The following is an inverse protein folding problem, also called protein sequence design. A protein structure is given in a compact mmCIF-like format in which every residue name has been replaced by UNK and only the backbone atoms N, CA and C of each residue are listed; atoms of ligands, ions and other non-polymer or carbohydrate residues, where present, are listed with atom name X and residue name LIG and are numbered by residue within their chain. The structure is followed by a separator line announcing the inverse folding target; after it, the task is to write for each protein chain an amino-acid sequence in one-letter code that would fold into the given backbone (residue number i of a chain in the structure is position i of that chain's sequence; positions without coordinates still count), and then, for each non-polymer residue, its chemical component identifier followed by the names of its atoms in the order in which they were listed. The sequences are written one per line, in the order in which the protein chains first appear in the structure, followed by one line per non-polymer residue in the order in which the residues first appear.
data_IF_354311651354
#
_entry.id   IF_354311651354
#
_cell.length_a   1.000
_cell.length_b   1.000
_cell.length_c   1.000
_cell.angle_alpha   90.00
_cell.angle_beta   90.00
_cell.angle_gamma   90.00
#
_symmetry.space_group_name_H-M   'P 1'
#
loop_
_entity.id
_entity.type
_entity.pdbx_description
1 polymer ?
#
# COMPACT_ATOMS: atom_id res chain seq x y z
N UNK A 1 -50.66 -26.27 9.84
CA UNK A 1 -50.47 -27.48 9.83
C UNK A 1 -48.86 -27.50 9.62
N UNK A 2 -48.54 -27.56 10.81
CA UNK A 2 -47.28 -27.84 10.65
C UNK A 2 -46.25 -29.24 10.04
N UNK A 3 -44.59 -29.33 9.75
CA UNK A 3 -44.36 -29.69 9.05
C UNK A 3 -42.94 -29.57 9.41
N UNK A 4 -42.24 -30.25 10.30
CA UNK A 4 -40.95 -30.60 11.39
C UNK A 4 -40.48 -31.22 10.59
N UNK A 5 -39.16 -30.80 9.91
CA UNK A 5 -38.19 -32.06 9.47
C UNK A 5 -37.10 -31.74 10.35
N UNK A 6 -36.81 -32.84 10.51
CA UNK A 6 -35.37 -33.15 12.02
C UNK A 6 -34.45 -33.61 11.35
N UNK A 7 -33.41 -33.04 11.05
CA UNK A 7 -32.23 -33.75 10.44
C UNK A 7 -31.64 -34.03 11.69
N UNK A 8 -31.25 -35.73 12.24
CA UNK A 8 -30.32 -36.60 12.83
C UNK A 8 -29.02 -36.95 11.79
N UNK A 9 -28.08 -36.26 11.89
CA UNK A 9 -27.04 -36.47 11.37
C UNK A 9 -25.72 -36.86 12.18
N UNK A 10 -25.82 -38.10 12.50
CA UNK A 10 -24.55 -39.24 13.18
C UNK A 10 -23.14 -38.76 13.31
N UNK A 11 -23.09 -38.46 14.01
CA UNK A 11 -20.95 -38.26 14.09
C UNK A 11 -20.50 -39.27 14.52
N UNK A 12 -19.65 -39.46 13.39
CA UNK A 12 -18.40 -40.75 13.29
C UNK A 12 -17.17 -40.06 14.03
N UNK A 13 -17.18 -40.22 15.05
CA UNK A 13 -15.75 -40.10 16.35
C UNK A 13 -14.42 -41.33 15.35
N UNK A 14 -13.78 -41.24 14.59
CA UNK A 14 -12.71 -42.06 14.39
C UNK A 14 -11.24 -41.35 14.95
N UNK A 15 -11.08 -41.98 16.06
CA UNK A 15 -9.40 -41.99 17.01
C UNK A 15 -8.94 -42.93 16.11
N UNK A 16 -7.94 -42.32 15.62
CA UNK A 16 -6.47 -42.82 14.83
C UNK A 16 -5.63 -42.41 15.45
N UNK A 17 -5.00 -43.08 16.36
CA UNK A 17 -3.49 -43.21 17.38
C UNK A 17 -2.73 -43.28 16.29
N UNK A 18 -1.50 -42.31 15.93
CA UNK A 18 -0.66 -42.47 15.23
C UNK A 18 0.76 -42.53 15.41
N UNK A 19 1.03 -43.16 16.10
CA UNK A 19 2.96 -43.30 17.28
C UNK A 19 3.73 -43.19 15.57
N UNK A 20 4.35 -42.11 16.18
CA UNK A 20 5.33 -42.28 14.74
C UNK A 20 6.88 -41.20 14.98
N UNK A 21 8.00 -41.55 15.69
CA UNK A 21 9.14 -41.69 16.03
C UNK A 21 9.86 -40.17 15.38
N UNK A 22 10.24 -40.15 16.75
CA UNK A 22 11.20 -38.71 16.80
C UNK A 22 12.82 -39.14 16.22
N UNK A 23 12.78 -38.51 15.43
CA UNK A 23 14.41 -38.69 14.73
C UNK A 23 15.39 -37.72 15.25
N UNK A 24 16.12 -38.08 16.07
CA UNK A 24 17.26 -36.88 16.77
C UNK A 24 17.96 -36.49 15.19
N UNK A 25 18.07 -35.49 14.95
CA UNK A 25 19.40 -35.15 13.44
C UNK A 25 20.01 -34.59 14.77
N UNK A 26 21.04 -35.08 15.01
CA UNK A 26 22.09 -34.64 15.72
C UNK A 26 23.38 -33.99 14.54
N UNK A 27 23.63 -32.65 14.89
CA UNK A 27 24.28 -31.89 13.87
C UNK A 27 25.54 -31.56 14.45
N UNK A 28 26.74 -32.00 14.24
CA UNK A 28 27.96 -31.85 14.94
C UNK A 28 28.45 -30.21 14.69
N UNK A 29 28.90 -29.91 15.47
CA UNK A 29 29.62 -28.63 15.49
C UNK A 29 30.92 -28.43 14.69
N UNK A 30 30.89 -28.36 13.18
CA UNK A 30 32.34 -27.94 12.71
C UNK A 30 33.23 -26.58 13.05
N UNK A 31 34.00 -26.26 13.70
CA UNK A 31 34.31 -25.81 13.68
C UNK A 31 35.19 -25.42 12.67
N UNK A 32 35.06 -24.04 11.69
CA UNK A 32 35.78 -23.61 10.73
C UNK A 32 36.05 -21.83 11.66
N UNK A 33 37.51 -22.09 12.09
CA UNK A 33 38.27 -20.99 12.58
C UNK A 33 38.69 -20.43 11.25
N UNK A 34 37.96 -19.56 10.50
CA UNK A 34 38.73 -19.07 9.74
C UNK A 34 39.36 -17.40 10.08
N UNK A 35 39.99 -17.14 9.98
CA UNK A 35 40.37 -15.85 10.72
C UNK A 35 40.52 -14.81 9.49
N UNK A 36 39.90 -13.27 9.60
CA UNK A 36 40.27 -12.77 8.54
C UNK A 36 41.53 -12.06 8.46
N UNK A 37 41.85 -12.40 7.04
CA UNK A 37 43.11 -11.50 6.59
C UNK A 37 43.07 -10.37 6.97
N UNK A 38 44.37 -9.90 7.29
CA UNK A 38 44.32 -8.26 7.43
C UNK A 38 44.32 -7.70 6.17
N UNK A 39 43.78 -6.52 6.11
CA UNK A 39 43.45 -5.79 4.63
C UNK A 39 44.92 -4.39 4.84
N UNK A 40 45.67 -4.70 4.12
CA UNK A 40 46.82 -4.07 3.66
C UNK A 40 46.18 -2.88 3.33
N UNK A 41 46.54 -1.81 4.63
CA UNK A 41 46.60 0.00 4.22
C UNK A 41 47.52 -0.10 2.99
N UNK A 42 47.55 0.76 1.97
CA UNK A 42 47.85 0.45 0.89
C UNK A 42 47.52 1.49 -0.14
N UNK A 43 48.06 2.78 0.11
CA UNK A 43 48.27 3.74 -1.17
C UNK A 43 46.83 4.74 -0.83
N UNK A 44 46.72 5.82 0.12
CA UNK A 44 45.91 6.89 -0.27
C UNK A 44 46.64 7.39 -1.57
N UNK A 45 46.32 7.00 -2.74
CA UNK A 45 46.44 7.81 -4.10
C UNK A 45 45.77 9.44 -4.20
N UNK A 46 46.62 10.72 -3.83
CA UNK A 46 46.39 12.16 -4.16
C UNK A 46 46.07 12.29 -5.64
N UNK A 47 44.58 12.57 -5.40
CA UNK A 47 43.45 13.11 -6.42
C UNK A 47 44.38 14.87 -6.49
N UNK A 48 44.63 14.70 -7.92
CA UNK A 48 45.04 16.20 -7.93
C UNK A 48 43.76 17.28 -8.09
N UNK A 49 43.79 18.21 -7.05
CA UNK A 49 43.16 19.17 -7.08
C UNK A 49 43.23 19.81 -8.33
N UNK A 50 42.03 19.13 -8.85
CA UNK A 50 41.62 20.91 -10.06
C UNK A 50 41.20 21.88 -9.73
N UNK A 51 41.32 22.70 -9.17
CA UNK A 51 40.41 24.16 -8.64
C UNK A 51 40.38 24.55 -10.24
N UNK A 52 38.93 24.27 -10.77
CA UNK A 52 38.13 24.45 -12.16
C UNK A 52 37.26 25.67 -11.42
N UNK A 53 37.65 26.66 -11.72
CA UNK A 53 36.72 27.89 -11.21
C UNK A 53 35.20 28.03 -11.59
N UNK A 54 34.12 27.20 -11.01
CA UNK A 54 32.70 27.47 -11.15
C UNK A 54 32.72 29.09 -11.34
N UNK A 55 31.70 29.49 -12.71
CA UNK A 55 31.63 30.65 -13.20
C UNK A 55 30.62 30.96 -12.59
N UNK A 56 30.04 32.12 -11.50
CA UNK A 56 28.83 32.22 -10.89
C UNK A 56 27.84 32.29 -11.82
N UNK A 57 26.46 31.29 -11.81
CA UNK A 57 25.42 31.38 -12.45
C UNK A 57 24.73 32.27 -11.29
N UNK A 58 24.70 33.41 -12.60
CA UNK A 58 23.61 34.47 -12.38
C UNK A 58 22.12 34.10 -12.15
N UNK A 59 21.28 33.90 -11.31
CA UNK A 59 19.73 33.53 -11.60
C UNK A 59 19.13 34.58 -12.46
N UNK A 60 18.52 33.92 -13.50
CA UNK A 60 17.61 34.83 -14.46
C UNK A 60 16.68 35.55 -13.38
N UNK A 61 16.60 36.86 -13.90
CA UNK A 61 15.59 37.77 -12.98
C UNK A 61 14.56 37.14 -13.54
N UNK A 62 13.50 37.31 -12.82
CA UNK A 62 12.36 37.16 -13.68
C UNK A 62 11.42 38.58 -14.42
N UNK A 63 11.46 38.82 -15.15
CA UNK A 63 10.34 39.56 -15.18
C UNK A 63 9.36 39.88 -15.88
N UNK A 64 8.81 40.19 -14.19
CA UNK A 64 7.27 40.84 -14.14
C UNK A 64 6.52 41.50 -15.24
N UNK A 65 6.29 41.04 -16.25
CA UNK A 65 5.57 42.01 -17.05
C UNK A 65 4.21 42.09 -16.13
N UNK A 66 3.43 42.39 -15.90
CA UNK A 66 2.50 43.40 -15.37
C UNK A 66 1.51 43.54 -16.05
N UNK A 67 0.61 42.77 -16.87
CA UNK A 67 -0.87 42.81 -17.96
C UNK A 67 -1.92 42.15 -16.87
N UNK A 68 -2.61 42.62 -16.39
CA UNK A 68 -3.51 41.82 -16.08
C UNK A 68 -4.45 41.63 -17.38
N UNK A 69 -4.66 40.29 -17.89
CA UNK A 69 -6.11 39.88 -18.51
C UNK A 69 -7.27 40.74 -17.33
N UNK A 70 -8.09 41.63 -18.05
CA UNK A 70 -9.16 41.42 -17.23
C UNK A 70 -10.34 40.38 -17.28
N UNK A 71 -11.62 40.68 -16.19
CA UNK A 71 -12.61 40.05 -15.76
C UNK A 71 -12.48 38.82 -16.50
N UNK A 72 -12.41 37.63 -15.84
CA UNK A 72 -12.46 36.36 -16.10
C UNK A 72 -13.47 36.04 -14.45
N UNK A 73 -14.84 36.81 -14.65
CA UNK A 73 -15.85 36.12 -13.81
C UNK A 73 -15.65 35.01 -12.53
N UNK A 74 -15.26 34.89 -11.52
CA UNK A 74 -14.79 33.77 -10.74
C UNK A 74 -16.00 32.69 -11.34
N UNK A 75 -15.77 31.34 -11.86
CA UNK A 75 -16.31 30.09 -12.22
C UNK A 75 -16.29 30.04 -10.71
N UNK A 76 -17.97 30.07 -10.57
CA UNK A 76 -18.52 29.30 -8.75
C UNK A 76 -17.76 27.63 -8.92
N UNK A 77 -16.91 27.56 -8.13
CA UNK A 77 -16.22 25.82 -7.89
C UNK A 77 -17.74 24.74 -8.16
N UNK A 78 -17.17 24.22 -9.38
CA UNK A 78 -18.35 23.18 -9.53
C UNK A 78 -18.86 22.19 -8.03
N UNK A 79 -19.60 22.55 -7.78
CA UNK A 79 -20.37 21.53 -6.69
C UNK A 79 -19.51 20.70 -6.10
N UNK A 80 -18.50 20.80 -4.91
CA UNK A 80 -18.26 20.19 -3.91
C UNK A 80 -20.00 20.40 -2.97
N UNK A 81 -20.83 19.39 -2.77
CA UNK A 81 -21.51 19.17 -2.82
C UNK A 81 -21.42 19.09 -0.94
N UNK A 82 -21.04 19.67 -0.07
CA UNK A 82 -20.63 19.53 1.44
C UNK A 82 -21.80 18.41 1.58
N UNK A 83 -22.33 17.16 1.42
CA UNK A 83 -22.47 16.17 2.15
C UNK A 83 -21.84 15.90 3.70
N UNK A 84 -22.17 17.40 4.04
CA UNK A 84 -21.81 16.99 5.63
C UNK A 84 -22.67 16.36 6.71
N UNK A 85 -22.58 14.58 5.76
CA UNK A 85 -22.82 13.33 6.70
C UNK A 85 -21.82 12.90 6.83
N UNK A 86 -21.48 12.81 7.97
CA UNK A 86 -20.23 12.05 8.44
C UNK A 86 -19.90 10.67 7.35
N UNK A 87 -18.60 10.37 6.81
CA UNK A 87 -18.60 9.04 5.87
C UNK A 87 -19.06 8.15 6.93
N UNK A 88 -19.86 7.29 7.36
CA UNK A 88 -20.00 6.30 7.97
C UNK A 88 -19.50 4.73 7.35
N UNK A 89 -18.12 4.41 8.27
CA UNK A 89 -17.65 3.42 7.79
C UNK A 89 -16.80 2.46 9.10
N UNK A 90 -17.03 1.48 8.94
CA UNK A 90 -16.68 0.23 9.86
C UNK A 90 -15.11 0.05 10.19
N UNK A 91 -14.87 -0.21 11.53
CA UNK A 91 -13.43 0.15 11.97
C UNK A 91 -12.18 -0.61 10.79
N UNK A 92 -12.67 -1.19 10.72
CA UNK A 92 -11.61 -2.39 8.82
C UNK A 92 -11.00 -0.94 7.88
N UNK A 93 -12.53 -0.33 7.47
CA UNK A 93 -12.32 0.45 6.08
C UNK A 93 -12.03 2.53 6.98
N UNK A 94 -11.77 1.95 7.97
CA UNK A 94 -11.42 3.47 8.65
C UNK A 94 -10.05 3.24 8.36
N UNK A 95 -9.53 1.68 9.45
CA UNK A 95 -7.74 1.59 9.50
C UNK A 95 -7.46 1.56 8.01
N UNK A 96 -7.89 0.99 7.35
CA UNK A 96 -7.70 1.02 5.77
C UNK A 96 -7.33 2.47 4.99
N UNK A 97 -8.77 3.54 5.52
CA UNK A 97 -8.50 4.44 4.82
C UNK A 97 -6.97 5.17 5.16
N UNK A 98 -6.92 5.18 6.98
CA UNK A 98 -5.55 5.41 7.36
C UNK A 98 -4.26 4.89 6.71
N UNK A 99 -4.25 3.97 6.49
CA UNK A 99 -3.31 3.24 5.76
C UNK A 99 -2.91 3.53 4.23
N UNK A 100 -4.26 3.78 3.55
CA UNK A 100 -4.14 3.52 2.20
C UNK A 100 -3.36 5.57 2.50
N UNK A 101 -4.00 6.24 2.90
CA UNK A 101 -3.98 7.77 2.84
C UNK A 101 -2.48 8.09 2.95
N UNK A 102 -1.44 7.24 3.99
CA UNK A 102 -0.16 6.90 3.89
C UNK A 102 0.90 6.38 2.97
N UNK A 103 0.13 5.33 2.76
CA UNK A 103 1.47 4.53 2.26
C UNK A 103 0.70 4.48 0.55
N UNK A 104 -0.15 4.96 -0.28
CA UNK A 104 -1.16 4.44 -1.65
C UNK A 104 -0.81 5.60 -1.90
N UNK A 105 -1.26 6.78 -0.99
CA UNK A 105 -2.10 7.98 -1.69
C UNK A 105 -1.30 9.01 -2.89
N UNK A 106 -0.10 9.02 -2.28
CA UNK A 106 0.84 9.25 -2.95
C UNK A 106 1.12 9.30 -4.69
N UNK A 107 0.47 7.87 -5.09
CA UNK A 107 0.61 7.29 -6.52
C UNK A 107 -1.11 7.06 -6.87
N UNK A 108 -1.37 5.94 -6.48
CA UNK A 108 -2.81 5.51 -6.81
C UNK A 108 -4.30 7.00 -6.71
N UNK A 109 -3.75 8.37 -6.06
CA UNK A 109 -4.50 9.48 -5.51
C UNK A 109 -4.97 9.44 -4.35
N UNK A 110 -5.65 10.84 -3.73
CA UNK A 110 -5.91 11.11 -2.46
C UNK A 110 -7.50 10.36 -2.66
N UNK A 111 -7.93 9.88 -1.66
CA UNK A 111 -9.71 9.68 -1.86
C UNK A 111 -9.51 8.51 -2.56
N UNK A 112 -8.82 7.28 -3.31
CA UNK A 112 -8.35 6.53 -4.68
C UNK A 112 -9.06 7.36 -5.97
N UNK A 113 -8.76 8.70 -6.15
CA UNK A 113 -9.51 9.27 -7.09
C UNK A 113 -8.39 9.06 -7.95
N UNK A 114 -8.82 8.88 -9.56
CA UNK A 114 -7.64 8.09 -10.32
C UNK A 114 -6.35 9.13 -10.65
N UNK A 115 -5.48 8.23 -10.75
CA UNK A 115 -4.15 9.59 -10.73
C UNK A 115 -3.24 8.92 -12.11
N UNK A 116 -2.85 9.50 -12.91
CA UNK A 116 -2.39 8.92 -13.92
C UNK A 116 -0.91 8.35 -13.96
N UNK A 117 -0.52 8.72 -12.89
CA UNK A 117 0.84 7.80 -12.00
C UNK A 117 0.90 6.40 -11.85
N UNK A 118 -0.51 5.98 -11.66
CA UNK A 118 -0.42 4.50 -10.82
C UNK A 118 -1.72 4.50 -11.38
N UNK A 119 -2.48 2.56 -11.53
CA UNK A 119 -3.80 2.40 -11.93
C UNK A 119 -4.24 2.65 -11.23
N UNK A 120 -5.90 2.71 -12.06
CA UNK A 120 -7.37 3.35 -11.26
C UNK A 120 -7.88 1.83 -10.05
N UNK A 121 -7.07 2.26 -9.21
CA UNK A 121 -8.19 1.08 -8.07
C UNK A 121 -9.49 1.30 -7.57
N UNK A 122 -10.21 2.31 -8.84
CA UNK A 122 -11.69 1.70 -9.28
C UNK A 122 -12.01 1.03 -10.16
N UNK A 123 -11.53 0.99 -10.77
CA UNK A 123 -11.82 -0.08 -11.53
C UNK A 123 -10.70 -1.53 -11.43
N UNK A 124 -10.41 -1.38 -10.73
CA UNK A 124 -9.29 -2.81 -10.80
C UNK A 124 -9.51 -3.38 -9.62
N UNK A 125 -10.81 -2.79 -8.48
CA UNK A 125 -11.37 -3.99 -7.22
C UNK A 125 -12.57 -3.59 -7.08
N UNK A 126 -13.60 -2.97 -9.00
CA UNK A 126 -14.65 -3.66 -8.80
C UNK A 126 -15.24 -4.70 -9.35
N UNK A 127 -16.40 -5.02 -8.54
CA UNK A 127 -17.06 -6.23 -8.75
C UNK A 127 -16.59 -7.02 -10.42
N UNK A 128 -15.69 -7.85 -10.51
CA UNK A 128 -15.15 -8.36 -11.51
C UNK A 128 -13.75 -7.97 -11.77
N UNK A 129 -13.47 -6.95 -10.99
CA UNK A 129 -12.06 -6.56 -11.96
C UNK A 129 -11.44 -7.47 -11.59
N UNK A 130 -10.01 -7.06 -11.73
CA UNK A 130 -8.67 -7.99 -12.05
C UNK A 130 -8.16 -8.28 -10.43
N UNK A 131 -8.04 -7.43 -9.50
CA UNK A 131 -8.20 -7.73 -8.39
C UNK A 131 -9.29 -7.75 -7.71
N UNK A 132 -10.39 -7.75 -7.10
CA UNK A 132 -11.22 -7.97 -6.98
C UNK A 132 -11.42 -9.22 -5.93
N UNK A 133 -10.86 -10.35 -6.04
CA UNK A 133 -10.20 -11.12 -5.04
C UNK A 133 -9.16 -10.70 -4.06
N UNK A 134 -9.47 -10.65 -3.35
CA UNK A 134 -8.90 -10.56 -2.04
C UNK A 134 -6.76 -10.88 -1.94
N UNK A 135 -7.15 -12.42 -2.29
CA UNK A 135 -5.94 -13.29 -2.33
C UNK A 135 -5.30 -12.32 -3.12
N UNK A 136 -5.39 -11.77 -4.70
CA UNK A 136 -4.88 -11.47 -5.69
C UNK A 136 -4.42 -9.53 -4.90
N UNK A 137 -5.07 -8.66 -4.39
CA UNK A 137 -5.08 -7.92 -3.83
C UNK A 137 -3.96 -7.66 -2.96
N UNK A 138 -3.62 -8.53 -1.78
CA UNK A 138 -2.58 -8.60 -0.82
C UNK A 138 -1.52 -9.62 -1.29
N UNK A 139 -1.58 -10.43 -2.82
CA UNK A 139 0.06 -10.56 -3.65
C UNK A 139 0.47 -9.84 -4.37
N UNK A 140 -0.65 -8.63 -4.81
CA UNK A 140 0.12 -7.62 -5.41
C UNK A 140 0.82 -6.91 -4.43
N UNK A 141 0.18 -6.35 -3.34
CA UNK A 141 0.45 -5.18 -2.53
C UNK A 141 1.96 -5.91 -1.72
N UNK A 142 1.53 -7.02 -0.98
CA UNK A 142 3.00 -7.84 -0.55
C UNK A 142 3.84 -7.63 -1.46
N UNK A 143 4.12 -8.16 -2.85
CA UNK A 143 5.13 -8.41 -3.35
C UNK A 143 5.49 -6.98 -4.26
N UNK A 144 4.68 -6.15 -4.30
CA UNK A 144 4.96 -4.90 -5.21
C UNK A 144 4.89 -5.54 -7.09
N UNK A 145 5.01 -4.25 -7.91
CA UNK A 145 5.15 -3.97 -9.56
C UNK A 145 6.51 -3.53 -9.22
N UNK A 146 7.60 -3.94 -9.17
CA UNK A 146 8.76 -2.67 -8.73
C UNK A 146 9.26 -3.04 -10.54
N UNK A 147 8.83 -3.73 -11.62
CA UNK A 147 8.59 -3.25 -12.78
C UNK A 147 7.43 -2.08 -13.27
N UNK A 148 7.34 -1.73 -12.91
CA UNK A 148 5.48 -1.10 -12.97
C UNK A 148 6.31 0.40 -11.54
N UNK A 149 7.18 0.13 -10.87
CA UNK A 149 7.41 0.95 -9.78
C UNK A 149 6.32 1.10 -8.63
N UNK A 150 5.70 0.37 -8.25
CA UNK A 150 5.33 -0.02 -6.75
C UNK A 150 6.02 -0.76 -6.22
N UNK A 151 6.45 -0.56 -5.05
CA UNK A 151 7.25 -1.04 -4.51
C UNK A 151 6.28 -2.45 -3.66
N UNK A 152 7.50 -3.11 -2.92
CA UNK A 152 6.96 -4.23 -2.10
C UNK A 152 6.35 -3.68 -0.69
N UNK A 153 5.35 -4.18 -0.03
CA UNK A 153 4.99 -3.60 1.10
C UNK A 153 5.10 -4.73 2.18
N UNK A 154 5.32 -5.88 1.86
CA UNK A 154 5.14 -7.38 2.73
C UNK A 154 6.35 -6.73 4.08
N UNK A 155 6.91 -6.18 3.81
CA UNK A 155 7.69 -6.13 5.08
C UNK A 155 7.46 -4.34 6.00
N UNK A 156 6.27 -3.86 5.18
CA UNK A 156 5.85 -2.32 6.19
C UNK A 156 4.91 -2.56 6.66
N UNK A 157 3.87 -3.26 6.05
CA UNK A 157 2.48 -3.75 6.17
C UNK A 157 2.06 -4.80 6.97
N UNK A 158 1.40 -5.09 8.03
CA UNK A 158 0.78 -6.35 7.91
C UNK A 158 -0.18 -7.10 7.52
N UNK A 159 -0.29 -8.58 7.18
CA UNK A 159 -1.17 -8.90 6.43
C UNK A 159 -2.55 -8.34 6.86
N UNK A 160 -3.14 -7.96 8.52
CA UNK A 160 -4.15 -7.31 8.51
C UNK A 160 -4.88 -5.97 8.32
N UNK A 161 -3.05 -4.67 8.32
CA UNK A 161 -3.10 -3.43 7.64
C UNK A 161 -3.74 -3.65 6.04
N UNK A 162 -2.91 -4.21 5.43
CA UNK A 162 -3.00 -4.79 4.07
C UNK A 162 -5.03 -5.27 3.76
N UNK A 163 -5.18 -6.02 4.27
CA UNK A 163 -6.82 -6.10 4.41
C UNK A 163 -7.49 -5.01 4.83
N UNK A 164 -7.19 -4.45 5.81
CA UNK A 164 -8.02 -3.12 6.13
C UNK A 164 -8.24 -2.02 4.63
N UNK A 165 -6.58 -1.98 3.87
CA UNK A 165 -6.49 -1.00 2.57
C UNK A 165 -7.51 -1.72 2.03
N UNK A 166 -7.72 -3.10 1.58
CA UNK A 166 -8.41 -3.72 1.44
C UNK A 166 -9.92 -2.94 0.82
N UNK A 167 -10.67 -3.52 2.20
CA UNK A 167 -11.95 -2.96 2.72
C UNK A 167 -12.24 -1.95 2.19
N UNK A 168 -11.30 -0.78 2.62
CA UNK A 168 -11.55 0.64 2.12
C UNK A 168 -11.45 0.67 0.97
N UNK A 169 -10.61 0.62 -0.01
CA UNK A 169 -10.29 0.56 -1.44
C UNK A 169 -11.85 -0.55 -2.26
N UNK A 170 -11.66 -1.12 -1.73
CA UNK A 170 -12.93 -2.32 -2.33
C UNK A 170 -14.25 -1.28 -1.95
N UNK A 171 -14.81 -0.44 -0.94
CA UNK A 171 -15.43 -0.12 -0.58
C UNK A 171 -16.04 1.28 -1.08
N UNK A 172 -14.55 2.15 -1.82
CA UNK A 172 -14.47 2.92 -2.54
C UNK A 172 -14.67 2.58 -3.86
N UNK A 173 -14.42 1.58 -4.71
CA UNK A 173 -14.66 0.90 -5.82
C UNK A 173 -15.97 0.56 -6.19
N UNK A 174 -17.08 0.36 -5.37
CA UNK A 174 -18.34 -0.13 -4.83
C UNK A 174 -18.91 1.05 -4.75
N UNK A 175 -18.80 2.25 -4.68
CA UNK A 175 -19.12 3.29 -4.51
C UNK A 175 -20.36 3.71 -3.10
N UNK A 176 -19.62 2.53 -2.04
CA UNK A 176 -20.12 2.51 -0.89
C UNK A 176 -19.65 3.68 0.24
N UNK A 177 -18.50 3.75 0.10
CA UNK A 177 -17.52 4.97 0.59
C UNK A 177 -17.80 6.18 -0.15
N UNK A 178 -18.01 7.10 -0.16
CA UNK A 178 -17.67 8.69 -0.85
C UNK A 178 -16.62 8.67 -0.19
N UNK A 179 -15.88 9.83 -1.30
CA UNK A 179 -14.69 10.24 -1.04
C UNK A 179 -14.80 11.52 -0.14
N UNK A 180 -13.10 12.09 0.43
CA UNK A 180 -12.76 12.38 2.07
C UNK A 180 -12.44 11.80 3.05
N UNK A 181 -12.56 12.32 3.92
CA UNK A 181 -12.45 11.86 5.54
C UNK A 181 -13.22 10.94 6.20
N UNK A 182 -13.25 9.55 6.23
CA UNK A 182 -14.42 8.95 7.76
C UNK A 182 -14.30 9.34 8.50
N UNK A 183 -15.69 9.53 8.79
CA UNK A 183 -15.44 9.57 10.57
C UNK A 183 -15.18 8.48 11.48
N UNK A 184 -14.35 8.58 12.69
CA UNK A 184 -14.15 7.34 13.07
C UNK A 184 -14.65 6.94 13.80
N UNK A 185 -14.91 5.30 13.83
CA UNK A 185 -16.10 4.36 14.44
C UNK A 185 -15.61 4.49 16.22
N UNK A 186 -17.14 4.61 17.07
CA UNK A 186 -16.61 4.68 17.67
C UNK A 186 -16.49 2.93 18.27
#
# INVERSE_FOLDING_TARGET
MISASRWAGTIALSLLLGLGQAACNTRTPGTDDAAPAPVDSGMVESIPDTSAATPPITPPSPSVSDTPPASAKPEKPVGQTEKTGGLKVNRAEYDGWRQYSVNCARCHGQDVLPNPVAANLLVSLKAGGPFDPPEKFREVVTKGRPERGMPAFGTLLTPEQIDAIYAYVKGRAEGRISPGRPEQPA
#
